data_IF_010560148354
#
_entry.id   IF_010560148354
#
_cell.length_a   1.000
_cell.length_b   1.000
_cell.length_c   1.000
_cell.angle_alpha   90.00
_cell.angle_beta   90.00
_cell.angle_gamma   90.00
#
_symmetry.space_group_name_H-M   'P 1'
#
loop_
_entity.id
_entity.type
_entity.pdbx_description
1 polymer ?
#
# COMPACT_ATOMS: atom_id res chain seq x y z
N UNK A 1 -6.41 4.30 7.89
CA UNK A 1 -5.15 3.91 7.70
C UNK A 1 -3.72 4.80 8.11
N UNK A 2 -3.00 4.14 8.32
CA UNK A 2 -1.87 4.51 8.57
C UNK A 2 -0.35 4.63 7.04
N UNK A 3 0.10 5.58 6.84
CA UNK A 3 1.37 5.29 5.77
C UNK A 3 2.39 5.99 5.79
N UNK A 4 3.77 5.52 5.57
CA UNK A 4 5.29 6.04 5.63
C UNK A 4 5.62 6.10 4.60
N UNK A 5 6.33 6.67 3.68
CA UNK A 5 7.32 6.91 2.54
C UNK A 5 8.45 6.67 3.42
N UNK A 6 8.89 5.51 3.08
CA UNK A 6 10.10 4.74 3.55
C UNK A 6 11.37 5.40 2.64
N UNK A 7 11.26 5.55 1.07
CA UNK A 7 11.93 6.48 0.95
C UNK A 7 11.63 7.38 0.07
N UNK A 8 12.18 8.93 -0.02
CA UNK A 8 11.65 10.08 -0.60
C UNK A 8 12.39 10.32 -1.36
N UNK A 9 13.07 9.83 -2.18
CA UNK A 9 13.69 10.06 -3.39
C UNK A 9 12.66 9.73 -4.74
N UNK A 10 12.07 10.55 -5.09
CA UNK A 10 11.07 11.02 -5.66
C UNK A 10 11.37 10.08 -7.28
N UNK A 11 12.77 9.68 -7.59
CA UNK A 11 13.39 9.24 -8.94
C UNK A 11 13.89 7.81 -8.60
N UNK A 12 13.62 6.88 -8.46
CA UNK A 12 14.47 5.70 -7.88
C UNK A 12 14.00 4.38 -8.40
N UNK A 13 14.22 3.56 -8.44
CA UNK A 13 13.98 1.96 -9.00
C UNK A 13 13.26 1.39 -8.02
N UNK A 14 12.65 2.03 -6.92
CA UNK A 14 11.52 0.72 -6.10
C UNK A 14 10.72 1.89 -4.94
N UNK A 15 9.80 1.77 -4.96
CA UNK A 15 9.04 2.35 -4.20
C UNK A 15 8.71 1.79 -3.22
N UNK A 16 8.82 1.97 -2.42
CA UNK A 16 8.43 1.64 -0.61
C UNK A 16 7.81 2.04 0.36
N UNK A 17 6.21 1.50 0.27
CA UNK A 17 5.29 2.66 0.78
C UNK A 17 5.04 1.17 2.06
N UNK A 18 5.02 2.25 3.35
CA UNK A 18 4.93 1.00 4.13
C UNK A 18 3.44 1.76 5.05
N UNK A 19 3.17 0.61 5.44
CA UNK A 19 1.52 0.52 6.06
C UNK A 19 1.39 0.37 7.42
N UNK A 20 0.43 0.57 8.12
CA UNK A 20 0.00 0.26 9.42
C UNK A 20 -1.34 0.53 9.57
N UNK A 21 -2.35 -0.71 9.48
CA UNK A 21 -3.64 -0.69 9.60
C UNK A 21 -4.02 -0.63 11.12
N UNK A 22 -5.24 0.40 11.48
CA UNK A 22 -5.36 0.10 13.03
C UNK A 22 -6.97 0.37 12.64
N UNK A 23 -7.52 -0.24 13.77
CA UNK A 23 -9.18 -0.93 13.81
C UNK A 23 -10.09 0.30 14.87
N UNK A 24 -10.37 1.35 13.70
CA UNK A 24 -11.06 1.99 14.45
C UNK A 24 -12.50 1.97 14.95
N UNK A 25 -13.12 0.86 14.82
CA UNK A 25 -14.51 0.32 14.66
C UNK A 25 -14.24 -0.43 16.25
N UNK A 26 -15.99 -0.34 16.48
CA UNK A 26 -16.24 -1.36 17.69
C UNK A 26 -16.34 -2.90 17.95
N UNK A 27 -15.89 -3.28 16.59
CA UNK A 27 -15.71 -5.04 15.86
C UNK A 27 -14.81 -5.19 15.79
N UNK A 28 -14.12 -6.95 16.23
CA UNK A 28 -13.21 -7.23 15.75
C UNK A 28 -13.10 -7.83 14.18
N UNK A 29 -12.21 -6.87 13.36
CA UNK A 29 -12.08 -7.51 12.66
C UNK A 29 -10.69 -8.12 11.52
N UNK A 30 -11.04 -9.00 11.29
CA UNK A 30 -9.92 -10.12 10.34
C UNK A 30 -9.06 -9.40 9.33
N UNK A 31 -8.00 -9.77 9.65
CA UNK A 31 -6.89 -8.59 8.56
C UNK A 31 -7.03 -9.65 7.05
N UNK A 32 -7.75 -10.62 6.90
CA UNK A 32 -7.72 -11.63 5.70
C UNK A 32 -9.11 -11.06 4.67
N UNK A 33 -10.13 -10.36 5.45
CA UNK A 33 -10.99 -9.47 4.85
C UNK A 33 -10.70 -8.02 4.57
N UNK A 34 -9.43 -7.68 4.59
CA UNK A 34 -8.52 -6.40 4.27
C UNK A 34 -7.89 -6.45 2.76
N UNK A 35 -7.84 -5.06 2.20
CA UNK A 35 -7.19 -4.78 1.09
C UNK A 35 -6.65 -3.65 1.11
N UNK A 36 -5.48 -3.45 1.42
CA UNK A 36 -5.06 -2.19 0.80
C UNK A 36 -4.45 -1.43 -0.27
N UNK A 37 -5.20 -0.59 -0.93
CA UNK A 37 -4.27 0.34 -2.37
C UNK A 37 -3.54 1.76 -2.32
N UNK A 38 -2.23 1.61 -3.27
CA UNK A 38 -1.66 2.53 -3.12
C UNK A 38 -1.60 2.82 -4.28
N UNK A 39 -1.89 3.95 -5.01
CA UNK A 39 -1.88 4.52 -6.52
C UNK A 39 -0.91 4.90 -7.08
N UNK A 40 -0.59 4.85 -7.86
CA UNK A 40 0.67 5.03 -8.86
C UNK A 40 0.66 5.24 -10.50
N UNK A 41 1.77 5.96 -11.06
CA UNK A 41 1.76 5.91 -12.62
C UNK A 41 2.79 5.25 -12.66
N UNK A 42 2.67 4.02 -13.94
CA UNK A 42 3.46 3.54 -13.92
C UNK A 42 4.63 3.77 -16.00
N UNK A 43 5.51 4.00 -15.29
CA UNK A 43 6.30 4.84 -16.58
C UNK A 43 6.99 3.41 -17.10
N UNK A 44 7.11 3.91 -18.32
CA UNK A 44 6.75 5.10 -19.27
C UNK A 44 5.58 5.26 -19.80
N UNK A 45 4.60 3.49 -19.83
CA UNK A 45 3.24 3.90 -20.39
C UNK A 45 2.48 2.84 -19.79
N UNK A 46 2.55 2.20 -18.48
CA UNK A 46 1.63 1.51 -17.98
C UNK A 46 1.67 0.00 -18.56
N UNK A 47 3.11 -0.59 -19.03
CA UNK A 47 3.17 -1.61 -19.34
C UNK A 47 3.83 -2.75 -18.91
N UNK A 48 5.00 -2.04 -18.40
CA UNK A 48 5.98 -2.55 -17.42
C UNK A 48 5.68 -3.99 -16.17
N UNK A 49 6.32 -5.09 -16.22
CA UNK A 49 6.34 -6.04 -15.27
C UNK A 49 6.29 -5.45 -13.81
N UNK A 50 6.04 -5.84 -13.34
CA UNK A 50 6.58 -5.68 -11.65
C UNK A 50 6.38 -6.58 -10.24
N UNK A 51 7.76 -6.48 -9.25
CA UNK A 51 7.69 -7.66 -8.50
C UNK A 51 7.70 -6.65 -7.05
N UNK A 52 6.62 -7.60 -6.15
CA UNK A 52 6.39 -7.29 -4.49
C UNK A 52 6.91 -7.75 -4.15
N UNK A 53 7.78 -7.27 -2.87
CA UNK A 53 8.53 -7.80 -1.49
C UNK A 53 7.87 -6.97 -0.76
N UNK A 54 7.99 -7.92 0.59
CA UNK A 54 7.46 -7.69 1.75
C UNK A 54 9.27 -7.81 2.85
N UNK A 55 9.37 -6.62 3.10
CA UNK A 55 10.87 -6.95 4.05
C UNK A 55 11.04 -7.13 5.00
N UNK A 56 9.57 -6.55 5.80
CA UNK A 56 9.55 -7.05 6.83
C UNK A 56 8.17 -7.03 7.41
N UNK A 57 7.27 -7.54 8.02
CA UNK A 57 5.67 -7.52 8.77
C UNK A 57 5.42 -8.00 10.11
N UNK A 58 5.15 -7.28 11.03
CA UNK A 58 4.72 -7.48 12.05
C UNK A 58 4.34 -8.88 12.31
N UNK A 59 3.16 -9.09 11.53
CA UNK A 59 1.78 -9.89 10.68
C UNK A 59 2.27 -11.34 10.64
N UNK A 60 4.08 -10.99 9.89
CA UNK A 60 4.77 -11.76 8.94
C UNK A 60 4.40 -12.16 7.96
N UNK A 61 6.11 -11.71 7.03
CA UNK A 61 5.57 -11.37 5.92
C UNK A 61 4.98 -12.27 4.77
N UNK A 62 5.36 -13.93 5.29
CA UNK A 62 4.23 -15.32 4.75
C UNK A 62 2.93 -14.96 4.40
N UNK A 63 2.00 -13.69 5.15
CA UNK A 63 0.85 -13.53 5.19
C UNK A 63 0.41 -12.73 4.34
N UNK A 64 1.66 -11.89 3.68
CA UNK A 64 1.33 -10.42 3.02
C UNK A 64 1.68 -10.80 1.54
N UNK A 65 0.48 -10.42 0.54
CA UNK A 65 0.54 -10.53 -0.70
C UNK A 65 0.87 -8.93 -1.45
N UNK A 66 1.36 -9.02 -2.69
CA UNK A 66 1.01 -7.84 -3.50
C UNK A 66 0.51 -7.92 -4.86
N UNK A 67 -0.33 -7.41 -5.23
CA UNK A 67 -1.00 -7.44 -6.65
C UNK A 67 -1.00 -6.10 -7.12
N UNK A 68 -0.27 -6.13 -8.38
CA UNK A 68 -0.35 -5.08 -9.56
C UNK A 68 -1.57 -5.04 -10.57
N UNK A 69 -2.82 -3.70 -10.33
CA UNK A 69 -3.92 -4.17 -11.11
C UNK A 69 -3.99 -2.51 -11.68
N UNK A 70 -4.47 -2.65 -12.95
CA UNK A 70 -5.03 -1.34 -13.30
C UNK A 70 -6.19 -0.06 -12.92
N UNK A 71 -5.89 1.28 -13.02
CA UNK A 71 -7.18 1.91 -12.63
C UNK A 71 -6.96 2.98 -13.79
N UNK A 72 -8.07 4.12 -13.30
CA UNK A 72 -7.92 5.42 -13.96
C UNK A 72 -8.22 6.28 -13.05
N UNK A 73 -7.75 7.12 -12.94
CA UNK A 73 -7.77 8.72 -11.98
C UNK A 73 -6.77 9.34 -12.04
N UNK A 74 -6.86 10.45 -11.48
CA UNK A 74 -5.98 11.63 -11.55
C UNK A 74 -4.59 11.25 -10.68
N UNK A 75 -3.45 11.26 -11.54
CA UNK A 75 -2.20 10.80 -10.91
C UNK A 75 -2.33 9.20 -10.66
N UNK A 76 -2.92 8.43 -11.44
CA UNK A 76 -2.87 6.92 -11.31
C UNK A 76 -3.34 6.63 -12.08
N UNK A 77 -2.97 5.56 -12.50
CA UNK A 77 -3.10 4.31 -13.75
C UNK A 77 -2.94 2.85 -13.08
N UNK A 78 -2.03 2.86 -11.77
CA UNK A 78 -1.79 1.33 -11.50
C UNK A 78 -2.06 1.58 -9.93
N UNK A 79 -2.49 0.60 -9.27
CA UNK A 79 -2.55 0.34 -7.94
C UNK A 79 -1.52 -0.96 -7.57
N UNK A 80 -0.69 -0.54 -6.50
CA UNK A 80 -0.46 -2.17 -5.55
C UNK A 80 -1.76 -2.35 -4.59
N UNK A 81 -2.04 -3.41 -4.88
CA UNK A 81 -3.13 -4.10 -4.08
C UNK A 81 -2.30 -5.05 -2.85
N UNK A 82 -1.97 -4.41 -1.50
CA UNK A 82 -1.66 -5.25 -0.44
C UNK A 82 -2.95 -6.42 0.29
N UNK A 83 -2.84 -7.28 0.18
CA UNK A 83 -3.77 -8.72 0.58
C UNK A 83 -3.22 -8.95 1.92
N UNK A 84 -3.91 -9.85 2.95
CA UNK A 84 -2.82 -10.50 4.30
C UNK A 84 -4.07 -12.09 3.79
N UNK A 85 -3.23 -12.68 4.38
CA UNK A 85 -3.90 -14.61 4.73
C UNK A 85 -3.85 -15.22 6.30
N UNK A 86 -4.47 -15.64 6.60
CA UNK A 86 -4.08 -16.28 8.07
C UNK A 86 -5.67 -15.89 9.07
N UNK A 87 -5.36 -16.42 10.12
CA UNK A 87 -6.20 -15.96 11.12
C UNK A 87 -6.03 -14.73 12.17
N UNK A 88 -4.98 -13.80 11.33
CA UNK A 88 -4.92 -12.98 12.40
C UNK A 88 -6.41 -11.36 12.51
N UNK A 89 -6.51 -11.24 13.80
CA UNK A 89 -7.74 -10.38 14.12
C UNK A 89 -7.07 -9.45 14.78
N UNK A 90 -7.83 -7.72 14.24
CA UNK A 90 -7.69 -7.03 14.70
C UNK A 90 -8.95 -6.55 15.79
N UNK A 91 -9.07 -6.79 17.07
CA UNK A 91 -9.72 -6.55 17.99
C UNK A 91 -9.85 -4.78 17.96
N UNK A 92 -11.23 -4.06 18.48
CA UNK A 92 -11.06 -2.74 18.60
C UNK A 92 -9.88 -1.88 19.26
N UNK A 93 -9.60 -1.22 18.58
CA UNK A 93 -8.19 -0.22 18.64
C UNK A 93 -6.77 -1.01 18.57
N UNK A 94 -6.66 -2.15 18.21
CA UNK A 94 -5.78 -3.37 17.76
C UNK A 94 -5.18 -2.33 16.47
N UNK A 95 -3.87 -2.63 16.10
CA UNK A 95 -3.43 -2.42 15.05
C UNK A 95 -2.08 -3.25 14.08
N UNK A 96 -2.05 -3.55 12.95
CA UNK A 96 -1.29 -5.03 12.04
C UNK A 96 -0.09 -4.38 12.44
N UNK A 97 0.49 -3.45 12.87
CA UNK A 97 2.16 -3.49 13.35
C UNK A 97 2.80 -2.42 11.73
N UNK A 98 3.14 -2.36 11.86
CA UNK A 98 4.09 -1.96 10.69
C UNK A 98 4.71 -3.25 9.30
N UNK A 99 3.73 -2.86 7.92
CA UNK A 99 4.17 -4.02 7.03
C UNK A 99 5.29 -3.32 5.69
N UNK A 100 5.97 -3.84 5.88
CA UNK A 100 7.58 -2.90 4.90
C UNK A 100 6.61 -3.43 3.78
N UNK A 101 6.52 -2.72 3.14
CA UNK A 101 6.08 -3.40 1.53
C UNK A 101 6.91 -2.20 0.34
N UNK A 102 7.75 -3.02 -0.30
CA UNK A 102 8.55 -2.39 -1.66
C UNK A 102 8.39 -3.34 -2.68
N UNK A 103 8.23 -2.24 -3.60
CA UNK A 103 8.31 -3.09 -5.17
C UNK A 103 8.78 -2.19 -6.90
N UNK A 104 9.35 -2.81 -6.95
CA UNK A 104 9.95 -2.63 -8.41
C UNK A 104 9.50 -3.20 -9.40
N UNK A 105 10.21 -2.44 -11.08
CA UNK A 105 10.17 -2.85 -11.96
C UNK A 105 10.63 -4.12 -12.14
N UNK A 106 10.75 -5.16 -12.93
CA UNK A 106 11.65 -6.22 -13.27
C UNK A 106 12.60 -5.87 -13.83
N UNK A 107 12.93 -4.77 -14.54
CA UNK A 107 13.98 -4.61 -15.38
C UNK A 107 14.69 -3.50 -14.27
N UNK A 108 14.08 -2.89 -13.02
CA UNK A 108 14.55 -2.18 -12.48
C UNK A 108 14.81 -0.68 -12.88
N UNK A 109 14.04 -0.31 -13.93
CA UNK A 109 14.39 0.78 -14.54
C UNK A 109 13.34 1.67 -13.67
N UNK A 110 13.90 3.16 -13.41
CA UNK A 110 13.32 4.18 -12.63
C UNK A 110 11.72 4.53 -13.02
N UNK A 111 11.49 4.77 -11.58
CA UNK A 111 10.12 4.97 -11.72
C UNK A 111 9.71 7.11 -11.05
N UNK A 112 8.83 7.50 -11.34
CA UNK A 112 8.86 9.16 -10.97
C UNK A 112 7.37 8.97 -10.09
N UNK A 113 8.17 9.44 -9.00
CA UNK A 113 6.81 8.87 -7.73
C UNK A 113 6.33 10.61 -7.74
N UNK A 114 6.84 11.67 -8.43
CA UNK A 114 6.61 13.00 -7.95
C UNK A 114 4.81 13.33 -8.81
N UNK A 115 4.51 12.52 -9.56
CA UNK A 115 3.03 12.21 -10.08
C UNK A 115 2.18 11.04 -10.02
N UNK A 116 2.85 10.77 -8.62
CA UNK A 116 2.07 9.28 -8.03
C UNK A 116 0.90 9.91 -6.94
N UNK A 117 -0.40 9.45 -7.34
CA UNK A 117 -1.51 10.30 -6.15
C UNK A 117 -0.97 9.37 -4.37
N UNK A 118 -0.83 8.50 -4.30
CA UNK A 118 -0.25 8.24 -3.26
C UNK A 118 1.35 8.45 -2.61
N UNK A 119 1.79 8.86 -3.37
CA UNK A 119 2.84 9.34 -2.68
C UNK A 119 3.25 10.77 -2.54
N UNK A 120 3.76 10.64 -1.17
CA UNK A 120 3.97 11.80 -0.42
C UNK A 120 5.12 12.27 0.44
N UNK A 121 6.56 12.73 0.04
CA UNK A 121 7.56 12.36 0.97
C UNK A 121 7.87 13.04 2.13
N UNK A 122 6.80 13.98 2.44
CA UNK A 122 6.66 14.64 4.18
C UNK A 122 6.08 13.56 5.02
N UNK A 123 6.01 12.36 4.09
CA UNK A 123 4.93 11.30 5.48
C UNK A 123 6.79 10.13 5.55
N UNK A 124 7.58 10.80 7.04
CA UNK A 124 8.68 10.08 6.71
C UNK A 124 8.15 9.30 8.44
N UNK A 125 7.40 9.55 8.95
CA UNK A 125 6.79 8.62 10.08
C UNK A 125 5.24 8.72 9.66
N UNK A 126 5.00 7.15 10.22
CA UNK A 126 3.95 6.52 10.10
C UNK A 126 2.29 7.62 10.71
N UNK A 127 1.26 7.66 10.01
CA UNK A 127 0.70 9.19 9.96
C UNK A 127 -0.60 8.61 8.83
N UNK A 128 -2.07 9.40 9.38
CA UNK A 128 -2.73 9.14 9.07
C UNK A 128 -2.51 9.67 7.19
N UNK A 129 -3.55 8.95 6.30
CA UNK A 129 -3.03 9.22 5.10
C UNK A 129 -4.20 8.76 4.09
N UNK A 130 -5.10 9.82 3.70
CA UNK A 130 -6.73 9.36 2.96
C UNK A 130 -6.16 9.03 1.84
N UNK A 131 -4.76 9.44 0.75
CA UNK A 131 -4.52 8.97 -0.65
C UNK A 131 -4.13 7.23 -0.34
N UNK A 132 -4.53 6.77 0.52
CA UNK A 132 -3.94 5.31 0.32
C UNK A 132 -5.30 4.51 1.08
N UNK A 133 -6.46 4.01 0.35
CA UNK A 133 -7.15 3.00 0.72
C UNK A 133 -7.56 1.97 1.42
N UNK A 134 -8.31 1.41 2.10
CA UNK A 134 -8.39 0.32 2.48
C UNK A 134 -10.11 -0.24 2.29
N UNK A 135 -10.05 -1.52 2.13
CA UNK A 135 -11.15 -2.42 1.67
C UNK A 135 -11.70 -3.39 2.72
N UNK A 136 -12.86 -3.19 3.35
CA UNK A 136 -13.17 -4.56 3.76
C UNK A 136 -14.46 -4.88 3.01
N UNK A 137 -13.77 -6.31 2.86
CA UNK A 137 -14.19 -7.41 2.00
C UNK A 137 -14.84 -6.98 0.46
N UNK A 138 -14.06 -5.98 -0.06
CA UNK A 138 -13.86 -5.05 -1.40
C UNK A 138 -15.08 -3.99 -1.11
N UNK A 139 -15.75 -3.46 0.10
CA UNK A 139 -16.24 -2.32 0.04
C UNK A 139 -15.01 -0.95 0.76
N UNK A 140 -14.93 0.19 0.32
CA UNK A 140 -14.20 0.92 0.27
C UNK A 140 -14.22 1.54 2.36
N UNK A 141 -13.54 1.48 3.32
CA UNK A 141 -13.76 1.83 4.79
C UNK A 141 -12.63 2.62 4.95
N UNK A 142 -11.56 3.43 4.54
CA UNK A 142 -10.87 4.53 4.52
C UNK A 142 -10.06 4.72 3.46
N UNK A 143 -9.93 6.15 3.25
CA UNK A 143 -9.40 6.42 2.17
C UNK A 143 -10.30 7.48 1.56
N UNK A 144 -9.74 8.12 0.24
CA UNK A 144 -10.28 8.39 -1.23
C UNK A 144 -9.62 8.16 -2.62
N UNK A 145 -10.47 7.99 -3.38
CA UNK A 145 -10.21 6.95 -4.73
C UNK A 145 -9.61 8.07 -5.40
N UNK A 146 -8.17 7.93 -6.35
CA UNK A 146 -8.40 9.08 -7.30
C UNK A 146 -9.03 9.33 -8.50
#
# INVERSE_FOLDING_TARGET
MRYKASDTNATNAEIKPHFNVVNGSDASVSLSELTIRYYYTLEPNGSQSEVFHCDYAFVGCGKVSGAFMTTSGANADHYLQVSFSGADVLAPGQQSGEIQARYNKSDYASYDETNDYSFDPTKTSFTEWDRVTLYHNGTLVWGVEP
#
